data_IF_685117953765
#
_entry.id   IF_685117953765
#
_cell.length_a   1.000
_cell.length_b   1.000
_cell.length_c   1.000
_cell.angle_alpha   90.00
_cell.angle_beta   90.00
_cell.angle_gamma   90.00
#
_symmetry.space_group_name_H-M   'P 1'
#
loop_
_entity.id
_entity.type
_entity.pdbx_description
1 polymer ?
#
# COMPACT_ATOMS: atom_id res chain seq x y z
N UNK A 1 20.52 23.91 -2.28
CA UNK A 1 19.44 24.42 -0.60
C UNK A 1 18.11 24.32 -0.88
N UNK A 2 17.14 24.30 -1.21
CA UNK A 2 15.98 23.58 -1.66
C UNK A 2 15.58 22.42 -0.94
N UNK A 3 16.06 21.39 -1.65
CA UNK A 3 16.21 20.01 -1.46
C UNK A 3 16.75 19.98 0.00
N UNK A 4 17.82 20.25 0.42
CA UNK A 4 18.09 20.04 2.27
C UNK A 4 17.16 20.32 2.95
N UNK A 5 16.60 21.73 2.99
CA UNK A 5 15.52 21.78 3.92
C UNK A 5 14.09 21.45 3.39
N UNK A 6 13.87 20.91 2.59
CA UNK A 6 12.52 19.83 2.61
C UNK A 6 12.45 18.62 2.99
N UNK A 7 14.11 17.79 3.30
CA UNK A 7 14.55 16.86 3.97
C UNK A 7 14.56 17.08 5.35
N UNK A 8 15.15 17.91 5.71
CA UNK A 8 14.99 18.37 7.04
C UNK A 8 13.95 18.94 7.78
N UNK A 9 12.58 19.76 7.08
CA UNK A 9 11.44 19.81 7.82
C UNK A 9 10.91 18.46 7.51
N UNK A 10 10.72 17.66 6.29
CA UNK A 10 10.05 16.45 6.28
C UNK A 10 10.57 14.97 7.57
N UNK A 11 12.15 15.37 7.75
CA UNK A 11 12.50 14.59 9.03
C UNK A 11 12.21 15.25 10.63
N UNK A 12 12.24 16.69 10.47
CA UNK A 12 11.60 17.04 11.96
C UNK A 12 10.33 17.26 12.00
N UNK A 13 9.22 17.32 11.12
CA UNK A 13 7.67 16.81 11.07
C UNK A 13 7.52 15.35 11.74
N UNK A 14 8.36 14.56 11.28
CA UNK A 14 8.38 13.08 11.60
C UNK A 14 8.93 12.50 12.72
N UNK A 15 9.80 13.51 13.38
CA UNK A 15 10.29 13.20 14.66
C UNK A 15 9.43 14.02 15.23
N UNK A 16 8.89 15.18 15.19
CA UNK A 16 7.38 15.54 15.85
C UNK A 16 6.53 15.14 16.11
N UNK A 17 5.76 14.43 15.30
CA UNK A 17 5.27 13.67 15.18
C UNK A 17 5.28 12.22 16.18
N UNK A 18 6.51 12.13 16.10
CA UNK A 18 6.59 10.60 17.17
C UNK A 18 7.02 11.16 18.53
N UNK A 19 7.34 12.42 18.66
CA UNK A 19 7.88 12.91 20.03
C UNK A 19 6.03 13.29 20.57
N UNK A 20 5.38 13.17 19.91
CA UNK A 20 3.70 13.77 20.60
C UNK A 20 3.16 12.61 20.99
N UNK A 21 3.22 11.52 20.02
CA UNK A 21 2.78 10.12 20.57
C UNK A 21 4.07 9.50 21.51
N UNK A 22 4.78 10.01 21.73
CA UNK A 22 5.33 9.36 22.64
C UNK A 22 4.94 9.91 23.99
N UNK A 23 5.34 11.36 24.15
CA UNK A 23 4.50 12.03 25.19
C UNK A 23 2.87 11.71 25.39
N UNK A 24 2.47 11.62 25.21
CA UNK A 24 0.65 11.10 25.07
C UNK A 24 0.95 10.14 25.59
N UNK A 25 1.83 8.98 25.34
CA UNK A 25 1.78 7.51 25.73
C UNK A 25 2.32 7.79 27.03
N UNK A 26 3.25 8.43 26.81
CA UNK A 26 4.41 8.45 28.67
C UNK A 26 3.25 9.43 29.51
N UNK A 27 2.53 10.04 29.33
CA UNK A 27 1.84 10.65 30.12
C UNK A 27 0.84 9.77 30.51
N UNK A 28 0.20 8.82 30.35
CA UNK A 28 -0.61 7.90 30.42
C UNK A 28 -2.40 8.44 29.82
N UNK A 29 -2.22 9.42 29.37
CA UNK A 29 -3.07 10.05 28.71
C UNK A 29 -3.60 8.72 27.33
N UNK A 30 -3.16 8.40 26.79
CA UNK A 30 -3.14 6.92 26.14
C UNK A 30 -3.04 5.85 26.70
N UNK A 31 -4.31 5.35 26.93
CA UNK A 31 -4.54 3.84 27.43
C UNK A 31 -4.33 3.06 26.57
N UNK A 32 -4.19 1.76 27.16
CA UNK A 32 -3.80 0.21 26.13
C UNK A 32 -5.01 -0.02 25.18
N UNK A 33 -6.03 0.45 24.88
CA UNK A 33 -6.99 0.52 23.99
C UNK A 33 -6.48 1.29 23.02
N UNK A 34 -6.25 2.22 23.10
CA UNK A 34 -5.94 3.32 21.75
C UNK A 34 -4.44 3.17 21.08
N UNK A 35 -3.78 2.38 22.44
CA UNK A 35 -2.44 1.53 22.02
C UNK A 35 -2.45 0.87 21.06
N UNK A 36 -3.42 -0.27 21.14
CA UNK A 36 -3.78 -1.10 20.12
C UNK A 36 -3.96 -0.83 18.49
N UNK A 37 -5.20 0.36 19.02
CA UNK A 37 -5.91 1.22 17.55
C UNK A 37 -4.30 1.48 16.55
N UNK A 38 -3.51 2.35 17.32
CA UNK A 38 -2.55 2.97 17.05
C UNK A 38 -1.45 2.01 15.79
N UNK A 39 -1.38 0.89 16.85
CA UNK A 39 -0.47 -0.14 16.37
C UNK A 39 -1.36 -0.92 15.10
N UNK A 40 -2.13 -0.83 15.12
CA UNK A 40 -3.72 -1.39 13.84
C UNK A 40 -3.55 -0.16 12.94
N UNK A 41 -3.25 0.76 13.24
CA UNK A 41 -3.16 1.89 12.24
C UNK A 41 -1.90 1.91 11.45
N UNK A 42 -0.88 1.54 12.14
CA UNK A 42 0.77 1.44 11.51
C UNK A 42 0.82 0.40 10.58
N UNK A 43 0.35 -0.63 11.16
CA UNK A 43 0.12 -2.03 9.78
C UNK A 43 -1.02 -1.83 9.25
N UNK A 44 -2.14 -0.97 8.89
CA UNK A 44 -3.01 -1.14 7.79
C UNK A 44 -2.10 0.21 7.01
N UNK A 45 -1.30 1.42 7.41
CA UNK A 45 -0.95 2.22 6.68
C UNK A 45 0.44 1.49 6.08
N UNK A 46 1.37 0.24 6.52
CA UNK A 46 1.96 -0.62 5.49
C UNK A 46 1.57 -1.29 4.13
N UNK A 47 -0.15 -1.96 4.66
CA UNK A 47 -0.54 -2.50 4.11
C UNK A 47 -1.28 -1.63 3.03
N UNK A 48 -1.57 -0.78 3.19
CA UNK A 48 -2.56 0.13 2.14
C UNK A 48 -1.06 0.58 1.25
N UNK A 49 -0.93 1.53 1.89
CA UNK A 49 0.91 1.98 0.99
C UNK A 49 1.65 1.15 0.08
N UNK A 50 1.73 -0.24 0.58
CA UNK A 50 2.63 -1.75 -0.23
C UNK A 50 1.49 -2.07 -0.88
N UNK A 51 -0.14 -1.97 -1.07
CA UNK A 51 -0.97 -2.51 -2.03
C UNK A 51 -1.13 -1.04 -3.04
N UNK A 52 -0.96 -0.02 -2.53
CA UNK A 52 -1.29 0.89 -3.36
C UNK A 52 0.26 1.24 -4.60
N UNK A 53 0.90 0.86 -3.89
CA UNK A 53 2.31 0.71 -4.76
C UNK A 53 2.03 -0.12 -5.93
N UNK A 54 1.70 -1.54 -6.02
CA UNK A 54 0.76 -2.68 -6.97
C UNK A 54 -0.55 -2.12 -8.12
N UNK A 55 -1.50 -1.84 -6.76
CA UNK A 55 -2.74 -1.16 -7.95
C UNK A 55 -2.63 -0.07 -7.94
N UNK A 56 -2.11 0.93 -7.39
CA UNK A 56 -3.05 2.41 -7.76
C UNK A 56 -0.98 2.76 -8.57
N UNK A 57 -0.06 2.60 -8.51
CA UNK A 57 1.06 3.03 -8.97
C UNK A 57 1.42 2.35 -10.16
N UNK A 58 1.10 1.05 -10.54
CA UNK A 58 1.41 0.08 -11.54
C UNK A 58 0.24 -0.30 -12.63
N UNK A 59 -0.80 -0.14 -11.98
CA UNK A 59 -2.15 -0.48 -12.52
C UNK A 59 -2.97 -1.77 -12.61
N UNK A 60 -2.31 -2.69 -11.50
CA UNK A 60 -2.22 -3.85 -11.39
C UNK A 60 -3.46 -4.54 -9.88
N UNK A 61 -4.38 -4.67 -10.29
CA UNK A 61 -5.53 -4.87 -9.58
C UNK A 61 -5.50 -6.59 -8.87
N UNK A 62 -4.76 -5.92 -7.47
CA UNK A 62 -4.33 -7.20 -6.49
C UNK A 62 -5.67 -7.62 -5.33
N UNK A 63 -5.94 -8.09 -5.30
CA UNK A 63 -7.07 -9.05 -4.33
C UNK A 63 -6.18 -10.40 -3.08
N UNK A 64 -4.59 -10.30 -3.73
CA UNK A 64 -4.20 -11.21 -2.89
C UNK A 64 -3.08 -10.96 -1.66
N UNK A 65 -3.38 -9.56 -1.32
CA UNK A 65 -2.49 -8.72 -0.26
C UNK A 65 -2.57 -9.78 1.13
N UNK A 66 -3.72 -10.09 1.88
CA UNK A 66 -3.55 -10.69 2.46
C UNK A 66 -3.02 -12.29 3.08
N UNK A 67 -2.90 -12.78 1.42
CA UNK A 67 -1.82 -13.68 1.57
C UNK A 67 -0.31 -13.66 1.84
N UNK A 68 0.20 -12.49 1.42
CA UNK A 68 1.34 -11.79 1.83
C UNK A 68 1.31 -11.56 3.25
N UNK A 69 0.66 -10.82 3.99
CA UNK A 69 0.67 -10.77 5.52
C UNK A 69 0.55 -12.01 5.67
N UNK A 70 0.06 -13.01 5.93
CA UNK A 70 0.09 -14.02 6.19
C UNK A 70 1.25 -14.96 5.90
N UNK A 71 2.43 -14.87 5.16
CA UNK A 71 3.31 -15.53 4.67
C UNK A 71 4.40 -14.26 5.76
N UNK A 72 4.54 -13.67 5.87
CA UNK A 72 5.38 -12.54 7.14
C UNK A 72 5.01 -13.27 8.28
N UNK A 73 3.42 -12.80 8.80
CA UNK A 73 2.80 -13.29 9.92
C UNK A 73 3.21 -14.65 10.39
N UNK A 74 3.40 -16.02 9.65
CA UNK A 74 3.45 -17.20 10.19
C UNK A 74 5.21 -17.25 10.64
N UNK A 75 6.08 -16.82 9.46
CA UNK A 75 6.98 -16.59 9.44
C UNK A 75 7.86 -16.27 10.20
N UNK A 76 6.99 -15.29 11.03
CA UNK A 76 7.89 -13.88 12.19
C UNK A 76 7.90 -14.87 13.15
N UNK A 77 6.71 -15.63 13.33
CA UNK A 77 5.70 -16.20 14.72
C UNK A 77 6.95 -17.59 14.63
N UNK A 78 6.87 -18.25 13.88
CA UNK A 78 7.93 -19.56 14.27
C UNK A 78 9.40 -19.27 14.60
N UNK A 79 9.76 -18.08 14.02
CA UNK A 79 11.28 -17.24 14.30
C UNK A 79 10.82 -16.97 15.87
N UNK A 80 10.22 -16.14 16.21
CA UNK A 80 10.50 -15.74 17.51
C UNK A 80 9.66 -17.27 18.23
N UNK A 81 9.08 -17.96 18.12
CA UNK A 81 8.95 -19.16 19.02
C UNK A 81 10.06 -20.01 19.03
N UNK A 82 11.04 -20.62 18.06
CA UNK A 82 11.96 -20.86 18.13
C UNK A 82 13.65 -20.12 18.79
N UNK A 83 13.11 -18.85 18.61
CA UNK A 83 13.95 -17.42 19.16
C UNK A 83 13.59 -16.86 20.14
N UNK A 84 13.06 -16.77 21.35
CA UNK A 84 12.18 -16.12 22.05
C UNK A 84 13.04 -14.46 22.47
N UNK A 85 13.79 -13.86 21.68
CA UNK A 85 14.37 -12.83 21.75
C UNK A 85 14.17 -11.53 20.83
N UNK A 86 14.52 -10.10 21.12
CA UNK A 86 14.82 -9.39 20.04
C UNK A 86 15.48 -9.16 18.87
N UNK A 87 16.46 -10.06 19.30
CA UNK A 87 16.69 -10.41 17.91
C UNK A 87 16.09 -11.74 16.82
N UNK A 88 15.76 -12.24 17.54
CA UNK A 88 14.98 -13.24 16.80
C UNK A 88 13.38 -12.82 16.13
N UNK A 89 12.73 -11.48 16.74
CA UNK A 89 12.07 -10.79 16.12
C UNK A 89 12.35 -10.49 15.25
N UNK A 90 13.73 -9.37 15.09
CA UNK A 90 13.95 -8.92 14.13
C UNK A 90 14.32 -10.00 12.78
N UNK A 91 15.02 -10.83 13.34
CA UNK A 91 15.44 -11.75 11.94
C UNK A 91 14.01 -12.56 11.72
N UNK A 92 13.06 -12.69 12.14
CA UNK A 92 12.14 -13.47 12.13
C UNK A 92 11.45 -12.85 10.80
N UNK A 93 11.54 -10.68 11.34
CA UNK A 93 10.56 -9.99 10.28
C UNK A 93 11.11 -9.70 9.18
N UNK A 94 12.54 -9.92 9.10
CA UNK A 94 13.20 -9.69 7.61
C UNK A 94 13.18 -10.70 6.50
N UNK A 95 13.42 -12.44 7.21
CA UNK A 95 12.81 -13.17 6.82
C UNK A 95 11.26 -13.55 6.49
N UNK A 96 10.36 -13.33 6.94
CA UNK A 96 9.01 -13.11 7.08
C UNK A 96 8.80 -12.23 5.54
N UNK A 97 9.53 -11.13 5.45
CA UNK A 97 9.31 -10.60 4.46
C UNK A 97 10.09 -10.61 3.22
N UNK A 98 11.25 -10.97 3.18
CA UNK A 98 11.72 -11.73 2.32
C UNK A 98 10.98 -13.44 1.81
N UNK A 99 10.78 -14.16 2.73
CA UNK A 99 9.41 -15.31 2.50
C UNK A 99 7.82 -14.79 1.50
N UNK A 100 7.55 -13.64 1.59
CA UNK A 100 6.71 -12.95 0.91
C UNK A 100 7.00 -12.46 -0.04
N UNK A 101 8.29 -11.68 -0.15
CA UNK A 101 9.03 -11.10 -1.79
C UNK A 101 9.29 -12.41 -2.91
N UNK A 102 9.67 -13.46 -1.86
CA UNK A 102 9.88 -14.94 -2.98
C UNK A 102 8.34 -15.54 -3.39
N UNK A 103 7.54 -15.53 -2.60
CA UNK A 103 6.19 -15.12 -3.11
C UNK A 103 5.50 -14.82 -3.85
N UNK A 104 5.91 -13.61 -3.53
CA UNK A 104 5.98 -12.51 -4.85
C UNK A 104 6.28 -12.41 -6.22
N UNK A 105 7.36 -12.91 -6.19
CA UNK A 105 7.93 -13.57 -7.56
C UNK A 105 7.27 -15.05 -7.91
N UNK A 106 7.20 -15.58 -7.42
CA UNK A 106 6.99 -17.06 -7.95
C UNK A 106 5.06 -16.86 -8.48
N UNK A 107 4.38 -15.83 -7.66
CA UNK A 107 2.95 -15.79 -7.88
C UNK A 107 3.21 -15.10 -9.33
N UNK A 108 4.05 -13.55 -9.10
CA UNK A 108 3.73 -12.34 -10.16
C UNK A 108 3.82 -12.62 -11.32
N UNK A 109 5.42 -13.77 -11.24
CA UNK A 109 5.81 -14.23 -12.58
C UNK A 109 4.72 -14.88 -13.79
N UNK A 110 3.83 -15.91 -13.62
CA UNK A 110 2.63 -16.27 -14.02
C UNK A 110 1.55 -15.29 -14.36
N UNK A 111 1.03 -14.75 -13.19
CA UNK A 111 -0.38 -13.83 -12.69
C UNK A 111 -0.26 -12.89 -13.43
N UNK A 112 1.00 -12.50 -13.80
CA UNK A 112 1.42 -10.47 -14.22
C UNK A 112 0.89 -10.77 -15.75
N UNK A 113 0.97 -12.18 -16.96
CA UNK A 113 0.36 -12.31 -18.62
C UNK A 113 -0.99 -11.81 -18.01
N UNK A 114 -1.67 -11.76 -16.84
CA UNK A 114 -2.86 -11.70 -16.85
C UNK A 114 -3.63 -10.43 -17.44
N UNK A 115 -4.25 -10.10 -17.46
CA UNK A 115 -4.93 -8.75 -17.61
C UNK A 115 -6.08 -8.75 -16.56
N UNK A 116 -6.64 -7.26 -16.04
CA UNK A 116 -7.41 -6.95 -15.29
C UNK A 116 -8.01 -7.54 -14.38
N UNK A 117 -9.50 -7.70 -14.75
CA UNK A 117 -9.90 -8.60 -13.52
C UNK A 117 -9.59 -10.22 -13.26
N UNK A 118 -9.18 -10.85 -14.10
CA UNK A 118 -8.53 -11.84 -13.82
C UNK A 118 -7.19 -12.04 -13.43
N UNK A 119 -6.50 -10.93 -13.09
CA UNK A 119 -5.18 -10.90 -12.61
C UNK A 119 -5.60 -10.69 -10.43
N UNK A 120 -6.83 -9.83 -10.68
CA UNK A 120 -6.91 -10.05 -9.07
C UNK A 120 -8.06 -11.42 -8.50
N UNK A 121 -8.34 -12.18 -9.81
CA UNK A 121 -8.98 -13.30 -9.03
C UNK A 121 -8.13 -14.15 -8.88
N UNK A 122 -6.64 -14.20 -9.79
CA UNK A 122 -5.46 -15.63 -9.35
C UNK A 122 -5.23 -15.11 -8.45
N UNK A 123 -4.68 -13.41 -7.98
CA UNK A 123 -4.16 -13.31 -6.68
C UNK A 123 -5.26 -13.50 -5.51
N UNK A 124 -5.89 -13.20 -6.05
CA UNK A 124 -7.09 -13.94 -4.68
C UNK A 124 -7.16 -15.60 -4.14
N UNK A 125 -7.03 -16.09 -5.57
CA UNK A 125 -6.96 -17.72 -5.60
C UNK A 125 -5.87 -18.35 -5.03
N UNK A 126 -4.69 -17.08 -5.22
CA UNK A 126 -3.29 -17.67 -4.20
C UNK A 126 -3.17 -17.35 -2.84
N UNK A 127 -3.79 -16.03 -2.40
CA UNK A 127 -3.70 -16.17 -1.11
C UNK A 127 -4.92 -16.60 -0.35
N UNK A 128 -6.02 -17.54 -1.11
CA UNK A 128 -6.72 -18.10 -0.49
C UNK A 128 -5.73 -19.58 -0.31
N UNK A 129 -5.36 -20.24 -1.50
CA UNK A 129 -4.15 -21.60 -1.28
C UNK A 129 -3.26 -21.15 -0.61
N UNK A 130 -2.98 -19.87 0.11
CA UNK A 130 -1.94 -19.87 1.24
C UNK A 130 -2.47 -19.70 2.48
N UNK A 131 -3.91 -19.26 2.23
CA UNK A 131 -4.67 -19.56 3.77
C UNK A 131 -4.73 -20.56 3.87
N UNK A 132 -5.32 -21.77 3.59
CA UNK A 132 -5.60 -23.24 3.10
C UNK A 132 -4.29 -23.26 3.61
N UNK A 133 -3.23 -23.71 3.25
CA UNK A 133 -1.94 -24.16 3.59
C UNK A 133 -1.95 -24.45 4.77
N UNK A 134 -1.98 -22.56 5.59
CA UNK A 134 -1.58 -22.80 6.71
C UNK A 134 -2.83 -23.29 7.86
N UNK A 135 -4.00 -23.55 7.33
CA UNK A 135 -5.20 -24.60 8.26
C UNK A 135 -4.85 -25.63 7.98
N UNK A 136 -3.95 -26.65 7.11
CA UNK A 136 -3.81 -27.94 6.87
C UNK A 136 -1.77 -28.16 7.44
N UNK A 137 -1.52 -27.26 7.89
CA UNK A 137 -0.19 -27.62 8.34
C UNK A 137 0.06 -27.67 10.03
N UNK A 138 0.40 -28.86 10.38
CA UNK A 138 0.32 -28.83 11.82
C UNK A 138 1.54 -28.36 12.57
N UNK A 139 2.60 -27.56 12.05
CA UNK A 139 3.64 -26.63 12.50
C UNK A 139 2.88 -25.23 12.67
N UNK A 140 1.83 -24.77 11.67
CA UNK A 140 0.91 -23.47 12.03
C UNK A 140 -0.22 -23.48 13.43
N UNK A 141 -0.12 -24.97 13.96
CA UNK A 141 -1.37 -25.50 15.09
C UNK A 141 -3.21 -24.90 14.29
N UNK A 142 -3.01 -25.30 12.64
CA UNK A 142 -4.22 -25.18 11.69
C UNK A 142 -5.22 -24.09 11.80
N UNK A 143 -5.81 -24.48 12.16
CA UNK A 143 -7.50 -23.54 12.13
C UNK A 143 -7.22 -23.00 14.39
N UNK A 144 -6.63 -23.69 14.58
CA UNK A 144 -6.40 -23.55 16.69
C UNK A 144 -5.41 -22.11 16.68
N UNK A 145 -4.98 -21.93 15.27
CA UNK A 145 -3.53 -20.63 15.26
C UNK A 145 -2.77 -20.59 16.31
N UNK A 146 -1.59 -19.73 16.27
CA UNK A 146 -0.40 -19.82 16.88
C UNK A 146 -0.71 -18.66 18.08
N UNK A 147 -0.22 -19.04 19.37
CA UNK A 147 0.57 -18.30 20.37
C UNK A 147 1.57 -17.88 20.43
N UNK A 148 2.05 -16.29 20.11
CA UNK A 148 3.52 -15.85 20.15
C UNK A 148 4.13 -16.18 21.78
N UNK A 149 5.32 -16.64 22.57
CA UNK A 149 5.74 -16.12 23.90
C UNK A 149 5.44 -15.07 24.70
N UNK A 150 5.43 -13.79 23.91
CA UNK A 150 5.12 -13.01 24.35
C UNK A 150 5.07 -11.66 23.59
N UNK A 151 4.96 -10.14 23.78
CA UNK A 151 4.92 -8.93 23.00
C UNK A 151 6.28 -8.71 22.52
N UNK A 152 6.78 -8.90 21.40
CA UNK A 152 8.10 -8.23 21.12
C UNK A 152 8.16 -6.85 20.38
N UNK A 153 7.20 -6.53 19.32
CA UNK A 153 6.74 -5.48 19.24
C UNK A 153 5.96 -4.63 19.99
N UNK A 154 6.67 -3.41 20.25
CA UNK A 154 5.91 -2.20 20.93
C UNK A 154 5.25 -1.29 20.08
N UNK A 155 4.49 -0.70 20.45
CA UNK A 155 4.16 0.36 19.19
C UNK A 155 5.17 1.40 18.62
N UNK A 156 6.35 1.85 19.69
CA UNK A 156 7.32 2.45 18.70
C UNK A 156 8.10 1.29 17.61
N UNK A 157 8.02 0.05 17.28
CA UNK A 157 8.88 -0.55 15.87
C UNK A 157 7.63 -0.38 15.29
N UNK A 158 6.30 -0.35 15.57
CA UNK A 158 5.33 -0.20 14.46
C UNK A 158 5.57 0.87 13.87
N UNK A 159 5.57 1.92 14.37
CA UNK A 159 5.61 3.55 14.19
C UNK A 159 6.81 3.92 13.45
N UNK A 160 8.30 3.17 13.78
CA UNK A 160 9.34 3.35 13.04
C UNK A 160 9.16 2.69 12.14
N UNK A 161 9.12 0.91 11.91
CA UNK A 161 8.77 0.56 10.41
C UNK A 161 7.41 1.35 9.68
N UNK A 162 6.35 1.56 10.25
CA UNK A 162 5.62 2.38 9.40
C UNK A 162 6.17 3.21 8.50
N UNK A 163 7.42 4.02 9.31
CA UNK A 163 7.40 5.07 8.57
C UNK A 163 8.57 4.94 7.85
N UNK A 164 9.29 4.33 8.42
CA UNK A 164 10.11 3.43 7.20
C UNK A 164 10.01 3.17 6.00
N UNK A 165 8.98 2.05 6.03
CA UNK A 165 8.30 1.70 4.69
C UNK A 165 7.41 2.55 3.74
N UNK A 166 6.96 3.81 4.78
CA UNK A 166 6.02 5.16 3.73
C UNK A 166 7.83 5.26 2.59
N UNK A 167 8.98 5.81 3.83
CA UNK A 167 9.57 6.03 3.13
C UNK A 167 10.73 5.29 1.95
N UNK A 168 10.94 4.30 1.95
CA UNK A 168 11.43 3.39 1.20
C UNK A 168 10.53 3.00 -0.09
N UNK A 169 9.05 3.23 -0.23
CA UNK A 169 8.41 2.79 -1.07
C UNK A 169 8.04 4.45 -1.75
N UNK A 170 8.34 4.92 -0.70
CA UNK A 170 8.38 6.73 -2.06
C UNK A 170 9.79 6.82 -2.50
N UNK A 171 10.72 6.56 -2.44
CA UNK A 171 11.96 6.66 -2.86
C UNK A 171 12.12 5.59 -3.71
N UNK A 172 11.44 4.17 -3.40
CA UNK A 172 11.20 3.63 -5.15
C UNK A 172 10.50 3.92 -5.92
N UNK A 173 9.55 4.56 -5.43
CA UNK A 173 8.60 5.47 -6.65
C UNK A 173 9.57 6.65 -7.41
N UNK A 174 10.32 6.94 -6.74
CA UNK A 174 11.40 8.45 -7.30
C UNK A 174 12.55 7.87 -7.95
N UNK A 175 13.00 6.28 -8.10
CA UNK A 175 13.80 5.50 -8.73
C UNK A 175 13.33 4.98 -10.06
N UNK A 176 14.63 4.88 -11.15
CA UNK A 176 14.33 4.66 -12.06
C UNK A 176 13.06 3.18 -12.64
N UNK A 177 13.19 2.27 -11.97
CA UNK A 177 12.45 1.20 -11.59
C UNK A 177 10.64 1.83 -11.18
N UNK A 178 11.00 2.63 -10.39
CA UNK A 178 9.60 2.80 -9.74
C UNK A 178 8.70 3.90 -11.01
N UNK A 179 9.58 4.63 -11.94
CA UNK A 179 9.32 5.93 -12.88
C UNK A 179 9.32 4.73 -13.95
N UNK A 180 9.56 3.40 -14.16
CA UNK A 180 9.07 2.71 -15.39
C UNK A 180 7.83 2.06 -14.88
N UNK A 181 7.35 1.43 -14.06
CA UNK A 181 6.44 1.09 -13.33
C UNK A 181 5.17 2.06 -13.26
N UNK A 182 5.13 3.49 -13.63
CA UNK A 182 4.44 4.37 -13.31
C UNK A 182 4.07 4.12 -14.66
N UNK A 183 5.13 4.28 -15.74
CA UNK A 183 5.00 4.60 -17.23
C UNK A 183 4.16 3.16 -18.06
N UNK A 184 4.73 1.87 -17.65
CA UNK A 184 3.47 1.17 -17.66
C UNK A 184 2.19 0.92 -17.37
N UNK A 185 1.51 1.95 -16.41
CA UNK A 185 0.35 2.17 -15.91
C UNK A 185 -0.43 3.14 -16.83
N UNK A 186 0.38 4.24 -16.99
CA UNK A 186 -0.44 5.21 -17.96
C UNK A 186 -0.46 4.38 -19.92
N UNK A 187 0.65 4.06 -20.06
CA UNK A 187 0.04 2.96 -21.55
C UNK A 187 1.51 1.97 -21.46
N UNK A 188 1.04 0.32 -21.65
CA UNK A 188 1.55 -0.40 -21.60
C UNK A 188 2.93 -0.45 -23.24
N UNK A 189 2.16 -0.25 -23.90
CA UNK A 189 2.53 -0.04 -25.27
C UNK A 189 3.04 0.89 -25.72
N UNK A 190 2.97 2.30 -25.53
CA UNK A 190 3.98 3.32 -25.08
C UNK A 190 5.03 3.02 -24.44
N UNK A 191 5.51 2.38 -22.80
CA UNK A 191 6.26 2.56 -22.37
C UNK A 191 7.46 0.83 -23.10
N UNK A 192 6.72 -0.09 -23.73
CA UNK A 192 7.24 -0.98 -24.48
C UNK A 192 8.06 -0.41 -25.33
N UNK A 193 7.70 0.39 -26.54
CA UNK A 193 7.70 1.02 -27.81
C UNK A 193 9.50 2.18 -27.27
N UNK A 194 9.32 2.30 -26.33
CA UNK A 194 10.54 3.17 -25.49
C UNK A 194 11.74 2.09 -25.18
N UNK A 195 11.26 0.71 -24.78
CA UNK A 195 12.49 0.07 -24.12
C UNK A 195 12.38 -0.37 -23.08
N UNK A 196 11.03 -0.05 -22.53
CA UNK A 196 10.76 -0.55 -20.39
C UNK A 196 10.25 -2.02 -21.09
N UNK A 197 11.10 -2.54 -20.31
CA UNK A 197 10.77 -4.31 -20.00
C UNK A 197 9.47 -4.13 -18.93
N UNK A 198 8.27 -4.38 -19.31
CA UNK A 198 6.92 -3.92 -19.07
C UNK A 198 6.88 -5.10 -17.90
N UNK A 199 6.93 -6.70 -18.28
CA UNK A 199 6.84 -7.50 -17.20
C UNK A 199 7.99 -7.14 -15.88
N UNK A 200 9.22 -7.19 -16.22
CA UNK A 200 9.84 -7.13 -15.63
C UNK A 200 9.44 -5.78 -14.12
N UNK A 201 9.24 -4.67 -14.49
CA UNK A 201 8.57 -3.46 -13.76
C UNK A 201 7.31 -4.20 -13.19
N UNK A 202 6.49 -4.10 -13.82
CA UNK A 202 5.31 -5.20 -12.97
C UNK A 202 5.87 -5.96 -11.80
N UNK A 203 6.89 -6.78 -12.01
CA UNK A 203 7.19 -7.93 -11.40
C UNK A 203 7.93 -6.98 -10.08
N UNK A 204 8.68 -6.77 -10.00
CA UNK A 204 9.50 -5.95 -9.66
C UNK A 204 8.56 -5.29 -8.23
N UNK A 205 7.41 -4.15 -9.05
CA UNK A 205 6.62 -3.72 -7.83
C UNK A 205 5.93 -4.56 -7.09
N UNK A 206 5.13 -5.66 -8.13
CA UNK A 206 5.05 -6.56 -6.85
C UNK A 206 5.47 -7.21 -6.23
N UNK A 207 6.74 -7.33 -6.07
CA UNK A 207 7.49 -8.27 -5.22
C UNK A 207 7.53 -6.97 -4.00
N UNK A 208 8.52 -6.26 -4.61
CA UNK A 208 8.38 -4.96 -3.57
C UNK A 208 6.98 -5.02 -2.72
N UNK A 209 5.94 -4.82 -2.80
CA UNK A 209 4.63 -4.86 -2.70
C UNK A 209 4.51 -6.17 -1.49
N UNK A 210 4.60 -7.01 -1.99
CA UNK A 210 4.46 -8.12 -1.49
C UNK A 210 5.58 -8.56 -0.12
N UNK A 211 6.83 -7.57 -0.45
CA UNK A 211 8.01 -7.81 0.66
C UNK A 211 7.26 -6.98 1.95
N UNK A 212 6.73 -5.78 1.59
CA UNK A 212 6.32 -4.72 2.79
C UNK A 212 4.93 -5.72 3.14
N UNK A 213 3.89 -5.73 2.19
CA UNK A 213 2.26 -6.91 2.78
C UNK A 213 3.39 -8.09 3.76
N UNK A 214 4.57 -8.84 3.34
CA UNK A 214 4.65 -9.87 4.55
C UNK A 214 5.86 -8.96 5.58
N UNK A 215 6.14 -8.19 5.80
CA UNK A 215 6.76 -6.90 6.90
C UNK A 215 5.17 -6.49 7.51
N UNK A 216 4.42 -5.72 7.26
CA UNK A 216 3.21 -5.73 8.11
C UNK A 216 2.72 -7.12 8.42
N UNK A 217 2.71 -8.06 8.36
CA UNK A 217 2.14 -9.36 8.34
C UNK A 217 3.12 -9.51 9.91
N UNK A 218 4.47 -9.71 10.11
CA UNK A 218 5.69 -10.03 10.84
C UNK A 218 5.36 -8.95 12.34
N UNK A 219 4.75 -7.65 11.80
CA UNK A 219 4.99 -6.75 12.94
C UNK A 219 3.25 -6.92 13.63
N UNK A 220 2.46 -7.39 12.70
CA UNK A 220 1.06 -7.82 13.23
C UNK A 220 1.05 -9.04 14.55
N UNK A 221 1.81 -9.97 13.80
CA UNK A 221 2.13 -11.09 14.86
C UNK A 221 2.51 -10.87 16.08
N UNK A 222 3.63 -10.15 15.79
CA UNK A 222 4.45 -10.14 17.32
C UNK A 222 3.90 -9.01 17.93
N UNK A 223 2.45 -8.17 17.71
CA UNK A 223 2.48 -7.05 18.53
C UNK A 223 0.94 -7.86 19.17
N UNK A 224 0.36 -8.66 18.09
CA UNK A 224 -0.81 -8.89 18.90
C UNK A 224 -0.71 -10.11 19.44
N UNK A 225 0.19 -11.11 19.65
CA UNK A 225 1.13 -12.27 20.43
C UNK A 225 -0.24 -13.41 19.54
N UNK A 226 -0.79 -13.51 18.66
CA UNK A 226 -1.75 -14.47 18.41
C UNK A 226 -2.08 -13.94 17.04
N UNK A 227 -2.32 -15.50 15.88
CA UNK A 227 -2.13 -15.15 14.72
C UNK A 227 -2.92 -16.46 14.35
N UNK A 228 -4.09 -16.61 13.85
CA UNK A 228 -4.81 -17.51 13.04
C UNK A 228 -5.61 -17.39 11.79
N UNK A 229 -5.49 -18.29 11.01
CA UNK A 229 -5.58 -18.10 9.40
C UNK A 229 -6.23 -17.32 8.51
N UNK A 230 -7.67 -17.46 9.78
CA UNK A 230 -9.10 -17.22 9.56
C UNK A 230 -8.91 -15.32 9.17
N UNK A 231 -7.80 -14.67 9.80
CA UNK A 231 -7.52 -13.20 9.92
C UNK A 231 -7.32 -12.83 8.57
N UNK A 232 -6.46 -13.68 7.60
CA UNK A 232 -5.91 -13.62 6.21
C UNK A 232 -6.60 -13.79 5.51
N UNK A 233 -7.59 -13.88 5.41
CA UNK A 233 -8.71 -14.52 4.44
C UNK A 233 -9.14 -13.00 3.56
N UNK A 234 -10.31 -13.44 2.69
CA UNK A 234 -10.78 -12.40 1.54
C UNK A 234 -11.43 -11.14 2.37
N UNK A 235 -11.88 -10.96 3.02
CA UNK A 235 -12.22 -9.69 3.69
C UNK A 235 -11.32 -8.63 4.01
N UNK A 236 -10.09 -9.85 4.66
CA UNK A 236 -8.89 -9.05 4.68
C UNK A 236 -8.55 -8.77 3.73
N UNK A 237 -8.23 -9.11 2.40
CA UNK A 237 -7.53 -8.49 1.25
C UNK A 237 -8.71 -7.19 0.39
N UNK A 238 -10.05 -7.70 1.14
CA UNK A 238 -10.62 -6.38 0.89
C UNK A 238 -10.88 -5.14 1.57
N UNK A 239 -10.84 -5.38 3.35
CA UNK A 239 -10.38 -4.21 4.00
C UNK A 239 -9.07 -2.94 3.45
N UNK A 240 -7.98 -4.13 3.13
CA UNK A 240 -6.55 -3.28 2.56
C UNK A 240 -7.25 -2.97 0.99
N UNK A 241 -7.86 -2.89 0.27
CA UNK A 241 -8.17 -2.53 -1.16
C UNK A 241 -8.82 -1.21 -1.22
N UNK A 242 -10.33 -1.66 0.08
CA UNK A 242 -11.10 -0.01 0.54
C UNK A 242 -9.92 0.85 0.96
N UNK A 243 -9.18 0.61 1.39
CA UNK A 243 -7.86 1.63 2.13
C UNK A 243 -7.11 2.39 0.88
N UNK A 244 -7.07 1.43 -0.15
CA UNK A 244 -6.47 2.23 -1.44
C UNK A 244 -7.47 2.97 -2.21
N UNK A 245 -8.42 2.47 -1.96
CA UNK A 245 -9.46 3.11 -2.94
C UNK A 245 -9.87 4.41 -2.56
N UNK A 246 -10.22 3.62 -0.96
CA UNK A 246 -10.78 5.58 -0.30
C UNK A 246 -9.70 6.47 -0.64
N UNK A 247 -8.35 6.12 -0.09
CA UNK A 247 -7.00 7.01 -0.13
C UNK A 247 -7.04 7.40 -1.30
N UNK A 248 -7.16 7.06 -2.48
CA UNK A 248 -6.92 7.25 -4.05
C UNK A 248 -5.68 6.64 -4.25
N UNK A 249 -6.20 5.94 -5.85
CA UNK A 249 -5.37 5.24 -6.39
C UNK A 249 -4.09 5.90 -6.97
N UNK A 250 -2.63 5.57 -6.61
CA UNK A 250 -1.37 6.57 -6.92
C UNK A 250 -1.19 7.92 -5.69
N UNK A 251 -2.08 7.59 -5.25
CA UNK A 251 -1.52 9.03 -3.60
C UNK A 251 -1.45 7.95 -2.50
N UNK A 252 0.10 8.61 -2.38
CA UNK A 252 0.88 7.67 -0.74
C UNK A 252 0.00 8.19 0.00
N UNK A 253 -0.09 9.90 0.16
CA UNK A 253 -0.44 10.61 1.01
C UNK A 253 -2.30 9.99 1.76
N UNK A 254 -2.55 9.87 0.40
CA UNK A 254 -3.78 9.45 0.33
C UNK A 254 -4.11 8.32 0.95
N UNK A 255 -3.43 6.75 0.99
CA UNK A 255 -3.46 5.79 1.46
C UNK A 255 -3.10 5.97 3.07
N UNK A 256 -2.10 6.90 3.72
CA UNK A 256 -1.94 7.35 4.70
C UNK A 256 -3.11 7.32 5.66
N UNK A 257 -3.97 8.22 4.99
CA UNK A 257 -4.90 9.24 5.84
C UNK A 257 -6.00 8.17 5.95
N UNK A 258 -6.40 7.21 4.19
CA UNK A 258 -7.18 6.44 4.34
C UNK A 258 -7.23 5.49 5.66
N UNK A 259 -6.33 4.60 5.63
CA UNK A 259 -5.97 3.76 6.94
C UNK A 259 -5.89 4.07 7.81
N UNK A 260 -5.82 5.83 8.75
CA UNK A 260 -5.95 6.23 9.60
C UNK A 260 -7.59 6.44 9.85
N UNK A 261 -7.98 6.90 8.90
CA UNK A 261 -9.32 7.28 9.09
C UNK A 261 -10.61 5.50 9.01
N UNK A 262 -10.01 4.79 8.42
CA UNK A 262 -11.05 3.19 8.15
C UNK A 262 -10.50 2.73 9.28
N UNK A 263 -9.42 2.80 9.97
CA UNK A 263 -9.48 2.24 11.08
C UNK A 263 -9.93 2.78 12.63
N UNK A 264 -10.05 4.47 12.45
CA UNK A 264 -10.91 4.66 13.84
C UNK A 264 -12.11 4.06 13.58
N UNK A 265 -12.80 4.60 12.16
CA UNK A 265 -14.36 3.97 12.15
C UNK A 265 -14.01 2.52 12.27
N UNK A 266 -13.49 1.52 12.02
CA UNK A 266 -13.62 0.04 12.61
C UNK A 266 -13.60 -0.06 14.03
N UNK A 267 -12.39 0.31 14.62
CA UNK A 267 -12.46 0.56 15.86
C UNK A 267 -13.86 1.30 16.74
N UNK A 268 -14.16 1.71 16.34
CA UNK A 268 -15.81 2.70 16.48
C UNK A 268 -16.59 1.36 16.91
N UNK A 269 -16.85 0.82 15.85
CA UNK A 269 -17.79 -0.10 15.12
C UNK A 269 -17.50 -2.03 15.74
N UNK A 270 -16.60 -1.91 16.37
CA UNK A 270 -16.16 -3.32 16.71
C UNK A 270 -17.20 -4.18 17.63
N UNK A 271 -18.06 -3.20 18.31
CA UNK A 271 -18.99 -3.62 19.20
C UNK A 271 -20.42 -4.16 18.43
N UNK A 272 -20.85 -4.07 16.85
CA UNK A 272 -20.84 -4.02 15.83
C UNK A 272 -20.75 -4.52 14.64
N UNK A 273 -20.28 -5.93 14.63
CA UNK A 273 -19.49 -6.66 13.41
C UNK A 273 -20.58 -6.87 12.19
N UNK A 274 -21.45 -7.11 11.91
CA UNK A 274 -22.20 -7.00 11.16
C UNK A 274 -23.11 -5.26 10.70
N UNK A 275 -22.99 -4.63 11.31
CA UNK A 275 -23.01 -3.29 10.93
C UNK A 275 -21.99 -2.09 9.89
N UNK A 276 -20.53 -2.94 11.07
CA UNK A 276 -19.52 -2.74 10.50
C UNK A 276 -19.13 -3.13 8.62
N UNK A 277 -19.25 -4.34 8.62
CA UNK A 277 -19.55 -4.93 7.00
C UNK A 277 -20.41 -3.89 6.34
N UNK A 278 -21.55 -3.37 6.67
CA UNK A 278 -22.83 -2.94 5.83
C UNK A 278 -22.18 -1.71 5.79
N UNK A 279 -21.27 -0.57 6.80
CA UNK A 279 -20.53 0.50 6.48
C UNK A 279 -19.53 0.30 5.63
N UNK A 280 -18.53 -0.98 5.65
CA UNK A 280 -17.35 -0.58 4.57
C UNK A 280 -18.22 -1.35 3.20
N UNK A 281 -19.28 -1.52 2.95
CA UNK A 281 -19.83 -2.04 2.10
C UNK A 281 -20.10 -0.59 1.00
N UNK A 282 -20.71 0.02 2.29
CA UNK A 282 -21.49 0.91 1.62
C UNK A 282 -20.06 2.45 1.44
N UNK A 283 -19.10 2.43 2.51
CA UNK A 283 -18.16 3.58 1.98
C UNK A 283 -17.31 3.17 0.61
N UNK A 284 -17.39 1.80 -0.11
CA UNK A 284 -16.87 1.83 -1.02
C UNK A 284 -17.37 2.03 -2.32
N UNK A 285 -18.81 1.92 -2.26
CA UNK A 285 -19.91 2.08 -3.06
C UNK A 285 -19.69 3.73 -3.28
N UNK A 286 -20.19 4.16 -2.22
CA UNK A 286 -19.84 5.71 -2.37
C UNK A 286 -19.32 6.47 -2.82
N UNK A 287 -18.04 6.01 -2.61
CA UNK A 287 -16.77 6.44 -2.95
C UNK A 287 -16.10 6.11 -4.15
N UNK A 288 -16.40 4.90 -4.96
CA UNK A 288 -16.60 4.58 -6.26
C UNK A 288 -17.46 5.24 -6.85
N UNK A 289 -18.37 5.55 -6.09
CA UNK A 289 -19.77 6.26 -7.15
C UNK A 289 -18.95 8.29 -7.46
N UNK A 290 -19.04 8.72 -6.20
CA UNK A 290 -19.04 10.21 -5.94
C UNK A 290 -17.27 10.46 -6.09
N UNK A 291 -16.71 9.67 -5.40
CA UNK A 291 -15.30 10.05 -5.44
C UNK A 291 -14.41 9.17 -6.25
N UNK A 292 -13.99 8.76 -7.52
CA UNK A 292 -13.90 7.78 -8.05
C UNK A 292 -12.28 8.18 -8.29
N UNK A 293 -11.85 9.00 -7.75
CA UNK A 293 -9.98 9.77 -7.78
C UNK A 293 -9.79 9.31 -6.42
N UNK A 294 -10.99 9.18 -5.33
CA UNK A 294 -10.27 8.90 -3.92
C UNK A 294 -10.36 10.25 -3.54
N UNK A 295 -9.95 10.11 -1.79
CA UNK A 295 -9.74 11.01 -1.12
C UNK A 295 -9.04 12.52 -1.72
N UNK A 296 -7.59 11.91 -1.95
CA UNK A 296 -6.81 12.83 -2.48
C UNK A 296 -6.71 12.81 -3.93
N UNK A 297 -7.19 11.92 -4.54
CA UNK A 297 -7.22 11.87 -6.32
C UNK A 297 -5.44 11.97 -6.74
N UNK A 298 -4.92 12.50 -7.60
CA UNK A 298 -3.32 12.71 -8.18
C UNK A 298 -2.95 13.32 -7.34
N UNK A 299 -2.99 14.16 -6.08
CA UNK A 299 -2.65 15.28 -5.71
C UNK A 299 -1.77 14.89 -4.46
N UNK A 300 -0.60 14.69 -4.15
CA UNK A 300 0.34 14.41 -3.35
C UNK A 300 0.04 16.05 -1.81
N UNK A 301 0.18 15.32 -0.79
CA UNK A 301 0.24 16.82 0.15
C UNK A 301 1.79 17.34 -0.08
N UNK A 302 2.42 16.98 -0.47
CA UNK A 302 3.89 17.60 -1.19
C UNK A 302 4.00 18.56 -1.85
N UNK A 303 2.82 18.42 -3.14
CA UNK A 303 2.68 19.45 -3.88
C UNK A 303 1.80 20.52 -3.20
N UNK A 304 0.64 20.28 -2.39
CA UNK A 304 0.37 20.99 -1.57
C UNK A 304 0.50 22.30 -0.90
N UNK A 305 1.37 22.21 0.19
CA UNK A 305 2.53 21.75 0.74
C UNK A 305 3.52 23.14 0.53
N UNK A 306 4.16 22.71 -0.73
CA UNK A 306 5.17 23.42 -1.33
C UNK A 306 4.75 24.30 -2.34
N UNK A 307 3.89 24.16 -3.13
CA UNK A 307 2.96 25.34 -3.78
C UNK A 307 2.84 26.74 -2.67
N UNK A 308 2.25 26.28 -1.53
CA UNK A 308 2.31 27.58 -0.79
C UNK A 308 3.06 28.69 0.03
N UNK A 309 4.62 27.66 0.05
CA UNK A 309 5.47 28.07 0.76
C UNK A 309 6.21 28.81 -0.70
N UNK A 310 6.17 28.59 -1.69
CA UNK A 310 7.04 29.31 -2.75
C UNK A 310 6.18 30.22 -3.86
N UNK A 311 5.35 31.26 -2.91
CA UNK A 311 4.90 32.51 -4.74
C UNK A 311 5.96 32.81 -5.11
N UNK A 312 5.91 32.37 -6.77
CA UNK A 312 7.13 32.21 -7.39
C UNK A 312 8.21 31.42 -8.13
N UNK A 313 7.94 30.67 -9.28
CA UNK A 313 7.96 30.17 -10.43
C UNK A 313 6.86 30.13 -11.34
N UNK A 314 6.03 30.68 -11.79
CA UNK A 314 5.10 30.13 -12.82
C UNK A 314 6.08 30.29 -13.79
N UNK A 315 6.75 30.10 -13.97
CA UNK A 315 7.49 29.25 -15.36
C UNK A 315 6.21 28.92 -16.38
N UNK A 316 5.87 29.66 -17.23
CA UNK A 316 4.86 29.55 -18.46
C UNK A 316 5.35 29.00 -19.32
N UNK A 317 4.70 27.39 -19.26
CA UNK A 317 4.53 26.51 -20.64
C UNK A 317 2.70 26.15 -20.50
N UNK A 318 2.09 27.13 -20.85
CA UNK A 318 0.66 26.46 -20.77
C UNK A 318 0.79 25.21 -22.07
N UNK A 319 -0.02 24.58 -22.23
CA UNK A 319 -0.09 23.49 -23.07
C UNK A 319 0.21 24.80 -24.79
N UNK A 320 0.88 23.96 -25.70
CA UNK A 320 0.48 25.00 -26.97
C UNK A 320 -0.94 24.71 -27.83
N UNK A 321 -1.57 26.04 -27.87
CA UNK A 321 -2.59 26.74 -28.19
C UNK A 321 -2.70 25.62 -29.31
N UNK A 322 -3.85 24.72 -29.41
CA UNK A 322 -3.96 23.91 -30.40
C UNK A 322 -4.33 24.76 -31.63
N UNK A 323 -3.21 25.05 -32.66
CA UNK A 323 -3.70 25.67 -34.15
C UNK A 323 -4.31 24.43 -34.73
N UNK A 324 -5.54 25.37 -35.30
CA UNK A 324 -6.98 25.23 -35.89
C UNK A 324 -5.87 24.51 -36.78
N UNK A 325 -6.34 23.25 -37.48
CA UNK A 325 -6.20 22.54 -38.32
C UNK A 325 -6.42 23.03 -39.28
N UNK A 326 -5.04 23.51 -40.15
CA UNK A 326 -4.92 23.91 -41.32
C UNK A 326 -5.16 23.42 -42.68
N UNK A 327 -6.68 23.73 -42.84
CA UNK A 327 -7.37 23.30 -44.34
C UNK A 327 -5.88 22.84 -45.42
N UNK A 328 -6.15 21.70 -45.47
CA UNK A 328 -5.30 21.00 -46.41
C UNK A 328 -5.49 21.74 -47.72
N UNK A 329 -4.55 22.04 -48.81
CA UNK A 329 -4.58 22.94 -49.99
C UNK A 329 -5.42 22.36 -51.30
N UNK A 330 -5.64 20.61 -51.05
CA UNK A 330 -6.73 20.16 -51.61
C UNK A 330 -8.37 20.46 -51.28
N UNK A 331 -8.47 20.89 -50.24
CA UNK A 331 -9.90 21.89 -49.86
C UNK A 331 -10.23 23.03 -50.70
N UNK A 332 -9.20 24.23 -50.67
CA UNK A 332 -9.42 25.25 -51.37
C UNK A 332 -9.27 24.94 -52.72
N UNK A 333 -8.45 23.97 -53.48
CA UNK A 333 -9.08 24.32 -54.91
C UNK A 333 -10.28 23.43 -55.18
N UNK A 334 -10.91 22.62 -54.71
CA UNK A 334 -12.15 22.25 -54.98
C UNK A 334 -13.67 23.52 -54.49
N UNK A 335 -13.20 24.32 -53.37
CA UNK A 335 -14.33 25.36 -53.41
C UNK A 335 -14.02 26.56 -54.41
N UNK A 336 -12.59 26.91 -55.19
CA UNK A 336 -12.59 27.30 -56.14
C UNK A 336 -12.88 27.16 -57.31
N UNK A 337 -13.38 25.77 -58.23
CA UNK A 337 -13.54 25.53 -59.06
C UNK A 337 -15.46 25.12 -59.01
N UNK A 338 -16.15 25.08 -58.28
CA UNK A 338 -17.42 25.35 -57.84
C UNK A 338 -17.73 26.99 -57.57
N UNK A 339 -17.11 27.94 -57.65
CA UNK A 339 -17.80 28.86 -57.82
C UNK A 339 -17.73 29.85 -59.54
#
# INVERSE_FOLDING_TARGET
MSDLRSVIVRGATLVASFGIVWILIATGVIGAFYQTVFATICVNIILGVSLNLITGFTGQFSLGHAGFMALGAYTTALMVMKFPSIWGFLAGLLLGALVAAAMGVLIGLPTLRLKGDYLAIATLGMAEIIRVLFLNFKFTNGAAGLYLPGRFANWMWLFAFATVSVILIANFLRSAPGRNAIAVREDEIAAASIGVNVVKAKTLAFVVGAFFGGLAGGLFASYFYFIAPQQFGFLKSVAILVIVVLGGLGSLTGSVIAAIALTIIQTSLQAFPTVQMIIYALILVLVMIFRPQGLMGDRELSSLVFSRVLPGRRGGTGPPEATAPQKSPAVAVAEEAAS
#
